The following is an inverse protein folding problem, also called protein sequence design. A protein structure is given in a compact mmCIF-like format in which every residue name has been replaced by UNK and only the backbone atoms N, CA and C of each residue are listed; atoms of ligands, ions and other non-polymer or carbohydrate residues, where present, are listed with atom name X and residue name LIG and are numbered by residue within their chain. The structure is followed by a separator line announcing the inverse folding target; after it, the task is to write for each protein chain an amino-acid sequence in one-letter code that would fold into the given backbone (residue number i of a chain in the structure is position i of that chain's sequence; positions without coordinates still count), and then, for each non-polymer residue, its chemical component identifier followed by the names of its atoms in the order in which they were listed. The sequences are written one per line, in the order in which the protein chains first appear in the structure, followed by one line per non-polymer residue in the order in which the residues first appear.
data_IF_023950449717
#
_entry.id   IF_023950449717
#
_cell.length_a   1.000
_cell.length_b   1.000
_cell.length_c   1.000
_cell.angle_alpha   90.00
_cell.angle_beta   90.00
_cell.angle_gamma   90.00
#
_symmetry.space_group_name_H-M   'P 1'
#
loop_
_entity.id
_entity.type
_entity.pdbx_description
1 polymer ?
#
# COMPACT_ATOMS: atom_id res chain seq x y z
N UNK A 1 7.47 16.63 -10.49
CA UNK A 1 8.78 16.45 -11.23
C UNK A 1 8.80 15.08 -11.13
N UNK A 2 9.37 14.71 -12.77
CA UNK A 2 9.84 13.60 -13.02
C UNK A 2 11.51 13.26 -12.82
N UNK A 3 11.78 11.89 -13.16
CA UNK A 3 13.01 11.24 -12.93
C UNK A 3 13.82 11.77 -13.62
N UNK A 4 13.68 12.71 -15.26
CA UNK A 4 14.31 13.51 -16.07
C UNK A 4 14.20 15.10 -15.63
N UNK A 5 13.56 15.15 -14.80
CA UNK A 5 13.53 16.60 -14.49
C UNK A 5 14.69 16.68 -13.04
N UNK A 6 15.00 15.68 -13.10
CA UNK A 6 15.95 15.43 -11.89
C UNK A 6 17.41 15.16 -12.43
N UNK A 7 17.34 14.81 -13.49
CA UNK A 7 18.80 15.08 -14.30
C UNK A 7 19.69 13.55 -14.36
N UNK A 8 18.41 12.39 -14.27
CA UNK A 8 18.50 11.05 -15.05
C UNK A 8 18.40 11.19 -16.30
N UNK A 9 19.23 10.57 -17.37
CA UNK A 9 19.35 10.69 -18.67
C UNK A 9 18.26 9.10 -19.03
N UNK A 10 17.05 8.95 -19.60
CA UNK A 10 16.47 8.05 -19.78
C UNK A 10 15.90 7.88 -21.16
N UNK A 11 16.33 6.68 -22.12
CA UNK A 11 15.31 6.86 -22.92
C UNK A 11 14.21 6.54 -23.01
N UNK A 12 13.82 7.73 -23.50
CA UNK A 12 11.51 7.83 -23.48
C UNK A 12 11.34 7.92 -24.87
N UNK A 13 9.91 8.22 -24.85
CA UNK A 13 9.01 8.50 -25.92
C UNK A 13 8.22 9.47 -25.81
N UNK A 14 7.64 10.58 -26.27
CA UNK A 14 6.68 11.22 -25.85
C UNK A 14 5.14 10.43 -25.70
N UNK A 15 5.29 9.82 -26.85
CA UNK A 15 3.82 8.78 -26.68
C UNK A 15 3.02 8.39 -25.89
N UNK A 16 3.82 8.84 -24.59
CA UNK A 16 3.10 7.86 -23.13
C UNK A 16 3.04 9.78 -22.56
N UNK A 17 3.31 10.46 -22.76
CA UNK A 17 2.75 11.65 -21.65
C UNK A 17 1.69 12.09 -22.18
N UNK A 18 0.74 12.30 -20.76
CA UNK A 18 -0.37 13.22 -20.96
C UNK A 18 0.01 14.54 -21.90
N UNK A 19 -1.22 14.60 -22.21
CA UNK A 19 -1.08 15.44 -23.96
C UNK A 19 -0.45 15.11 -25.05
N UNK A 20 -0.19 13.45 -25.28
CA UNK A 20 0.05 13.61 -26.23
C UNK A 20 -1.02 13.14 -27.10
N UNK A 21 -1.25 13.45 -28.35
CA UNK A 21 -2.11 13.36 -29.44
C UNK A 21 -2.02 12.87 -30.57
N UNK A 22 -2.44 11.09 -30.13
CA UNK A 22 -2.13 10.31 -31.63
C UNK A 22 -2.36 10.73 -33.06
N UNK A 23 -3.53 11.49 -33.33
CA UNK A 23 -3.96 11.75 -34.66
C UNK A 23 -2.53 12.49 -34.95
N UNK A 24 -1.93 13.55 -34.39
CA UNK A 24 -1.28 14.79 -34.67
C UNK A 24 -0.03 14.51 -34.11
N UNK A 25 0.57 13.28 -34.36
CA UNK A 25 1.62 12.74 -33.40
C UNK A 25 2.61 14.04 -32.20
N UNK A 26 1.93 14.87 -32.00
CA UNK A 26 1.95 15.88 -30.95
C UNK A 26 1.77 16.05 -29.71
N UNK A 27 3.17 16.54 -28.53
CA UNK A 27 2.53 16.69 -26.89
C UNK A 27 2.15 18.14 -27.33
N UNK A 28 0.94 17.78 -26.52
CA UNK A 28 0.54 19.80 -26.20
C UNK A 28 1.36 19.57 -24.63
N UNK A 29 2.16 20.20 -24.32
CA UNK A 29 2.78 20.91 -23.41
C UNK A 29 2.39 21.54 -22.03
N UNK A 30 1.54 22.28 -22.56
CA UNK A 30 0.11 22.66 -21.24
C UNK A 30 -0.13 21.67 -20.61
N UNK A 31 -0.62 20.94 -21.68
CA UNK A 31 -1.86 19.97 -21.20
C UNK A 31 -0.86 19.16 -20.43
N UNK A 32 0.54 18.61 -20.67
CA UNK A 32 1.85 17.77 -20.19
C UNK A 32 1.70 18.55 -18.47
N UNK A 33 2.70 19.50 -18.56
CA UNK A 33 2.04 20.65 -17.67
C UNK A 33 1.14 20.86 -16.24
N UNK A 34 -0.26 20.83 -16.77
CA UNK A 34 -1.29 20.68 -16.14
C UNK A 34 -1.55 19.43 -15.27
N UNK A 35 -0.78 18.39 -16.16
CA UNK A 35 -1.05 17.05 -15.26
C UNK A 35 0.11 17.12 -14.20
N UNK A 36 1.53 17.50 -14.18
CA UNK A 36 2.19 17.51 -13.29
C UNK A 36 2.32 18.07 -12.17
N UNK A 37 1.24 19.33 -12.54
CA UNK A 37 0.55 20.35 -11.41
C UNK A 37 -0.28 19.73 -10.94
N UNK A 38 -0.88 18.72 -11.01
CA UNK A 38 -2.14 18.54 -10.27
C UNK A 38 -3.66 18.91 -10.89
N UNK A 39 -3.76 20.18 -12.12
CA UNK A 39 -4.60 20.75 -12.69
C UNK A 39 -5.84 19.95 -12.78
N UNK A 40 -5.62 18.97 -13.03
CA UNK A 40 -6.77 17.81 -13.63
C UNK A 40 -7.63 17.47 -12.31
N UNK A 41 -7.29 17.15 -11.37
CA UNK A 41 -7.64 16.64 -9.99
C UNK A 41 -8.23 18.16 -9.56
N UNK A 42 -7.60 19.28 -9.44
CA UNK A 42 -8.86 20.39 -9.46
C UNK A 42 -9.75 20.65 -10.36
N UNK A 43 -9.27 20.27 -11.08
CA UNK A 43 -10.80 20.46 -12.26
C UNK A 43 -11.74 19.97 -11.71
N UNK A 44 -11.26 18.43 -11.62
CA UNK A 44 -12.08 17.56 -10.95
C UNK A 44 -13.03 17.74 -9.46
N UNK A 45 -12.03 18.62 -8.90
CA UNK A 45 -12.75 19.22 -7.80
C UNK A 45 -13.72 19.89 -7.83
N UNK A 46 -13.58 21.22 -8.54
CA UNK A 46 -14.58 22.00 -8.75
C UNK A 46 -15.76 21.83 -9.26
N UNK A 47 -15.79 20.65 -10.50
CA UNK A 47 -16.70 20.16 -11.26
C UNK A 47 -17.42 19.22 -10.47
N UNK A 48 -17.04 18.25 -9.08
CA UNK A 48 -17.81 17.84 -8.14
C UNK A 48 -18.12 18.19 -7.32
N UNK A 49 -17.61 19.62 -6.33
CA UNK A 49 -17.89 20.51 -5.99
C UNK A 49 -19.47 21.29 -6.42
N UNK A 50 -19.56 21.80 -7.62
CA UNK A 50 -20.70 22.39 -7.82
C UNK A 50 -22.14 21.40 -8.43
N UNK A 51 -21.96 19.93 -9.17
CA UNK A 51 -22.60 19.27 -9.62
C UNK A 51 -22.80 18.25 -8.60
N UNK A 52 -22.09 17.85 -7.51
CA UNK A 52 -22.55 16.62 -6.82
C UNK A 52 -21.40 16.83 -5.81
N UNK A 53 -21.93 17.44 -4.48
CA UNK A 53 -21.27 17.60 -3.40
C UNK A 53 -21.09 16.68 -2.37
N UNK A 54 -21.82 15.56 -2.63
CA UNK A 54 -22.08 14.44 -1.36
C UNK A 54 -20.41 13.36 -1.95
N UNK A 55 -20.32 13.39 -3.87
CA UNK A 55 -19.22 12.67 -4.26
C UNK A 55 -18.15 13.94 -4.00
N UNK A 56 -18.14 14.75 -3.86
CA UNK A 56 -16.92 15.63 -3.29
C UNK A 56 -16.56 15.23 -1.96
N UNK A 57 -17.18 15.27 -1.03
CA UNK A 57 -17.07 15.10 0.31
C UNK A 57 -16.52 13.68 0.26
N UNK A 58 -17.14 12.16 -0.06
CA UNK A 58 -16.62 11.34 -0.16
C UNK A 58 -15.01 10.97 -1.04
N UNK A 59 -14.78 11.55 -2.29
CA UNK A 59 -14.12 11.16 -3.06
C UNK A 59 -12.60 12.18 -2.28
N UNK A 60 -12.76 13.28 -1.79
CA UNK A 60 -12.43 14.47 -1.06
C UNK A 60 -11.53 14.34 -0.13
N UNK A 61 -12.01 13.40 1.11
CA UNK A 61 -12.38 13.95 2.56
C UNK A 61 -10.93 14.06 3.38
N UNK A 62 -10.34 13.20 2.88
CA UNK A 62 -8.53 13.45 3.37
C UNK A 62 -7.75 14.87 2.92
N UNK A 63 -8.59 15.28 1.74
CA UNK A 63 -8.23 16.59 1.19
C UNK A 63 -9.05 17.77 2.62
N UNK A 64 -10.16 17.52 2.34
CA UNK A 64 -11.17 18.64 3.42
C UNK A 64 -10.63 18.66 4.76
N UNK A 65 -9.94 17.27 5.62
CA UNK A 65 -9.35 16.98 6.41
C UNK A 65 -8.19 17.65 6.50
N UNK A 66 -7.28 18.00 5.67
CA UNK A 66 -5.89 18.43 5.40
C UNK A 66 -6.02 19.91 4.87
N UNK A 67 -7.37 20.35 4.34
CA UNK A 67 -7.50 22.25 4.44
C UNK A 67 -6.79 22.28 2.84
N UNK A 68 -7.14 21.04 1.91
CA UNK A 68 -6.58 21.09 0.57
C UNK A 68 -7.55 21.81 -0.19
N UNK A 69 -7.42 22.57 -1.08
CA UNK A 69 -8.72 23.20 -1.74
C UNK A 69 -8.52 23.13 -3.43
N UNK A 70 -9.27 23.54 -4.54
CA UNK A 70 -8.56 22.93 -5.65
C UNK A 70 -7.51 24.28 -5.96
N UNK A 71 -7.56 25.51 -5.72
CA UNK A 71 -6.71 26.27 -5.68
C UNK A 71 -5.26 26.46 -5.73
N UNK A 72 -4.70 25.22 -4.21
CA UNK A 72 -3.71 25.36 -3.31
C UNK A 72 -2.97 24.18 -4.23
N UNK A 73 -3.77 23.62 -5.08
CA UNK A 73 -3.08 22.09 -5.74
C UNK A 73 -1.74 22.68 -6.26
N UNK A 74 -1.75 23.28 -7.38
CA UNK A 74 -0.75 23.63 -8.31
C UNK A 74 0.29 24.60 -7.23
N UNK A 75 0.34 25.27 -6.40
CA UNK A 75 1.36 26.08 -5.42
C UNK A 75 1.69 24.64 -4.56
N UNK A 76 0.40 24.10 -3.76
CA UNK A 76 1.18 22.76 -3.03
C UNK A 76 2.17 21.77 -3.90
N UNK A 77 2.37 21.77 -4.52
CA UNK A 77 3.20 20.85 -6.13
C UNK A 77 4.68 21.54 -6.20
N UNK A 78 4.57 22.30 -6.42
CA UNK A 78 5.50 23.94 -6.24
C UNK A 78 6.67 23.78 -5.53
N UNK A 79 5.50 24.13 -4.68
CA UNK A 79 6.67 23.79 -2.86
C UNK A 79 7.06 22.18 -2.87
N UNK A 80 6.60 21.55 -2.69
CA UNK A 80 7.15 20.12 -2.64
C UNK A 80 8.53 19.74 -3.68
N UNK A 81 8.19 20.11 -4.98
CA UNK A 81 9.21 19.99 -5.39
C UNK A 81 10.40 20.62 -5.33
N UNK A 82 10.37 22.13 -5.33
CA UNK A 82 11.33 23.23 -4.22
C UNK A 82 11.54 22.28 -3.06
N UNK A 83 11.08 21.85 -2.47
CA UNK A 83 11.66 20.93 -1.14
C UNK A 83 12.25 19.92 -1.29
N UNK A 84 12.08 18.76 -2.53
CA UNK A 84 12.70 17.73 -2.88
C UNK A 84 14.27 18.01 -3.00
N UNK A 85 14.29 19.79 -3.68
CA UNK A 85 15.77 19.94 -4.58
C UNK A 85 16.70 20.25 -3.41
N UNK A 86 15.92 21.10 -2.57
CA UNK A 86 16.83 21.66 -1.33
C UNK A 86 17.11 20.30 -0.51
N UNK A 87 16.38 19.43 -0.12
CA UNK A 87 17.10 18.56 1.02
C UNK A 87 16.39 16.88 -0.19
N UNK A 88 17.26 16.15 -1.06
CA UNK A 88 16.67 15.10 -1.00
C UNK A 88 17.10 13.64 0.09
N UNK A 89 17.43 13.95 0.75
CA UNK A 89 17.91 12.91 1.80
C UNK A 89 16.86 12.03 2.31
N UNK A 90 17.13 10.88 2.59
CA UNK A 90 15.97 10.11 3.01
C UNK A 90 16.00 9.84 4.60
N UNK A 91 14.96 10.12 5.40
CA UNK A 91 14.96 10.28 6.99
C UNK A 91 14.45 8.97 7.03
N UNK A 92 15.64 8.41 8.02
CA UNK A 92 15.45 7.55 8.61
C UNK A 92 14.58 7.34 9.96
N UNK A 93 13.41 6.14 10.13
CA UNK A 93 13.19 6.08 11.49
C UNK A 93 13.64 6.25 12.22
N UNK A 94 13.60 6.85 13.76
CA UNK A 94 14.33 7.05 14.71
C UNK A 94 13.41 6.23 16.22
N UNK A 95 13.04 5.43 15.34
CA UNK A 95 11.94 4.42 16.36
C UNK A 95 13.06 3.32 16.94
N UNK A 96 12.79 3.36 17.96
CA UNK A 96 14.10 2.60 18.93
C UNK A 96 13.23 0.98 18.70
N UNK A 97 14.47 -0.01 18.11
CA UNK A 97 14.02 -1.09 18.08
C UNK A 97 13.33 -1.53 19.23
N UNK A 98 12.30 -2.66 18.92
CA UNK A 98 11.45 -3.00 20.49
C UNK A 98 12.47 -3.96 21.18
N UNK A 99 12.47 -3.67 22.64
CA UNK A 99 13.16 -4.15 23.68
C UNK A 99 13.09 -5.30 23.67
N UNK A 100 12.12 -6.05 23.34
CA UNK A 100 11.85 -7.59 23.14
C UNK A 100 11.02 -7.85 21.99
N UNK A 101 11.63 -8.53 20.87
CA UNK A 101 11.06 -9.26 19.89
C UNK A 101 9.81 -10.29 19.93
N UNK A 102 8.88 -8.96 19.73
CA UNK A 102 7.43 -9.53 20.02
C UNK A 102 7.51 -11.46 18.83
N UNK A 103 7.20 -12.36 18.97
CA UNK A 103 7.26 -13.83 18.26
C UNK A 103 5.85 -13.76 18.13
N UNK A 104 4.93 -13.75 16.72
CA UNK A 104 3.80 -14.43 16.17
C UNK A 104 3.63 -15.36 16.16
N UNK A 105 4.42 -16.17 15.31
CA UNK A 105 4.83 -17.80 15.20
C UNK A 105 4.91 -18.28 16.28
N UNK A 106 4.14 -19.49 16.85
CA UNK A 106 4.28 -20.86 17.35
C UNK A 106 5.76 -21.06 17.55
N UNK A 107 6.08 -21.66 19.07
CA UNK A 107 7.59 -22.09 19.06
C UNK A 107 7.81 -23.57 18.58
N UNK A 108 8.59 -23.67 17.65
CA UNK A 108 8.72 -25.15 17.43
C UNK A 108 9.32 -25.92 18.35
N UNK A 109 7.96 -27.07 18.18
CA UNK A 109 8.71 -28.66 19.45
C UNK A 109 9.89 -28.68 19.49
N UNK A 110 10.28 -28.79 20.74
CA UNK A 110 11.94 -29.71 20.94
C UNK A 110 10.98 -31.36 20.30
N UNK A 111 12.33 -31.96 20.68
CA UNK A 111 12.14 -33.46 19.96
C UNK A 111 11.43 -33.96 21.19
N UNK A 112 11.86 -33.94 22.47
CA UNK A 112 10.76 -34.25 23.62
C UNK A 112 9.56 -33.96 23.39
N UNK A 113 9.41 -32.96 23.26
CA UNK A 113 7.83 -32.52 23.57
C UNK A 113 6.91 -33.13 22.04
N UNK A 114 7.34 -33.57 21.03
CA UNK A 114 6.82 -34.26 20.21
C UNK A 114 7.04 -36.03 20.41
N UNK A 115 8.07 -36.18 20.82
CA UNK A 115 7.92 -38.10 21.43
C UNK A 115 6.82 -37.58 22.38
N UNK A 116 6.60 -36.71 23.23
CA UNK A 116 6.03 -36.79 24.65
C UNK A 116 4.45 -36.82 23.92
N UNK A 117 4.14 -35.91 22.62
CA UNK A 117 2.76 -35.81 22.25
C UNK A 117 2.95 -37.14 21.20
N UNK A 118 3.50 -37.28 21.10
CA UNK A 118 3.52 -39.25 20.20
C UNK A 118 2.90 -40.05 21.39
N UNK A 119 3.62 -40.59 22.21
CA UNK A 119 3.04 -41.05 23.67
C UNK A 119 1.71 -40.86 23.65
N UNK A 120 1.46 -39.68 24.54
CA UNK A 120 0.31 -39.37 24.75
C UNK A 120 -0.93 -39.66 23.71
N UNK A 121 -0.26 -39.11 22.27
CA UNK A 121 -1.39 -39.65 20.80
C UNK A 121 -1.73 -41.09 21.16
N UNK A 122 -0.59 -42.30 21.23
CA UNK A 122 -1.10 -43.59 21.20
C UNK A 122 -1.44 -44.26 22.57
N UNK A 123 -1.43 -43.61 23.41
CA UNK A 123 -2.65 -44.12 24.47
C UNK A 123 -3.58 -43.37 24.68
N UNK A 124 -3.76 -42.72 23.90
CA UNK A 124 -5.34 -41.55 23.80
C UNK A 124 -5.85 -42.88 22.85
N UNK A 125 -5.06 -43.63 21.44
CA UNK A 125 -5.31 -44.21 20.38
C UNK A 125 -5.65 -45.51 21.25
N UNK A 126 -5.15 -45.89 22.32
CA UNK A 126 -4.99 -47.66 22.58
C UNK A 126 -6.24 -47.49 23.83
N UNK A 127 -6.70 -46.44 24.48
CA UNK A 127 -7.67 -46.46 25.28
C UNK A 127 -9.11 -46.18 24.61
N UNK A 128 -9.23 -45.96 23.12
CA UNK A 128 -10.17 -45.43 22.68
C UNK A 128 -10.40 -46.78 21.58
N UNK A 129 -9.60 -47.48 21.38
CA UNK A 129 -9.56 -48.85 20.45
C UNK A 129 -9.97 -50.03 21.19
N UNK A 130 -10.02 -49.70 22.93
CA UNK A 130 -9.96 -51.09 23.35
C UNK A 130 -11.36 -51.44 23.91
N UNK A 131 -12.35 -50.48 23.13
CA UNK A 131 -13.90 -50.65 23.47
C UNK A 131 -14.90 -51.47 21.95
N UNK A 132 -14.02 -51.77 21.24
CA UNK A 132 -14.37 -52.63 20.15
C UNK A 132 -14.27 -54.35 19.85
N UNK A 133 -14.02 -54.91 21.09
CA UNK A 133 -13.23 -56.43 20.71
C UNK A 133 -13.23 -56.63 22.07
N UNK A 134 -14.61 -56.99 23.21
CA UNK A 134 -15.12 -57.84 23.71
C UNK A 134 -16.68 -58.51 23.20
N UNK A 135 -16.88 -59.20 21.74
CA UNK A 135 -18.21 -60.17 22.08
C UNK A 135 -17.14 -61.38 21.99
N UNK A 136 -17.53 -62.39 22.36
CA UNK A 136 -17.73 -63.74 21.53
C UNK A 136 -16.69 -64.85 22.84
N UNK A 137 -16.80 -65.24 23.47
CA UNK A 137 -17.28 -66.60 23.75
C UNK A 137 -16.90 -67.38 25.10
N UNK A 138 -18.32 -67.59 25.35
CA UNK A 138 -18.58 -68.66 26.40
C UNK A 138 -19.94 -69.25 26.45
N UNK A 139 -20.52 -70.24 25.99
CA UNK A 139 -21.26 -71.52 26.27
C UNK A 139 -21.66 -72.24 25.01
#
# INVERSE_FOLDING_TARGET
MGALDGGLDIPHSEKRFAGFKKDDKQLDADIHRKYIYGGHVADYMRNLAEEEPEKYQSHFSEYIKKGIEADDMEALYKKVHAAIRADPSVVKSTKQPPKEHKRYNPKKLTYEQRKASLIERLNQLNSSGGADDDDEDDE
#
